data_IF_472077224253
#
_entry.id   IF_472077224253
#
_cell.length_a   1.000
_cell.length_b   1.000
_cell.length_c   1.000
_cell.angle_alpha   90.00
_cell.angle_beta   90.00
_cell.angle_gamma   90.00
#
_symmetry.space_group_name_H-M   'P 1'
#
loop_
_entity.id
_entity.type
_entity.pdbx_description
1 polymer ?
#
# COMPACT_ATOMS: atom_id res chain seq x y z
N UNK A 1 19.37 -14.69 2.32
CA UNK A 1 18.52 -15.69 1.37
C UNK A 1 18.44 -14.78 0.72
N UNK A 2 17.67 -14.99 -0.86
CA UNK A 2 16.76 -14.58 -1.75
C UNK A 2 15.73 -15.81 -1.99
N UNK A 3 14.75 -15.62 -2.48
CA UNK A 3 13.58 -16.39 -2.27
C UNK A 3 13.89 -17.38 -3.60
N UNK A 4 14.31 -16.69 -4.55
CA UNK A 4 15.16 -17.65 -5.68
C UNK A 4 16.10 -18.39 -5.40
N UNK A 5 16.67 -17.94 -4.83
CA UNK A 5 18.01 -19.01 -4.43
C UNK A 5 17.00 -20.46 -3.22
N UNK A 6 16.34 -20.18 -2.59
CA UNK A 6 15.79 -21.26 -1.54
C UNK A 6 14.96 -22.09 -2.76
N UNK A 7 14.00 -21.49 -3.69
CA UNK A 7 13.34 -22.33 -4.66
C UNK A 7 14.70 -23.01 -5.44
N UNK A 8 15.37 -22.73 -5.76
CA UNK A 8 16.64 -23.22 -6.82
C UNK A 8 17.45 -24.19 -6.12
N UNK A 9 17.59 -24.08 -4.82
CA UNK A 9 18.10 -24.89 -3.82
C UNK A 9 16.75 -26.35 -3.33
N UNK A 10 15.86 -26.08 -3.43
CA UNK A 10 14.84 -26.65 -3.21
C UNK A 10 14.30 -28.07 -4.32
N UNK A 11 13.87 -27.50 -5.35
CA UNK A 11 14.10 -28.20 -6.73
C UNK A 11 15.63 -29.31 -6.72
N UNK A 12 16.85 -28.55 -6.38
CA UNK A 12 17.87 -29.30 -6.63
C UNK A 12 17.63 -30.39 -5.74
N UNK A 13 17.27 -30.82 -4.53
CA UNK A 13 16.86 -31.55 -3.58
C UNK A 13 15.84 -32.65 -3.61
N UNK A 14 14.99 -31.55 -4.60
CA UNK A 14 13.48 -32.79 -4.18
C UNK A 14 13.27 -32.89 -5.73
N UNK A 15 13.36 -31.87 -6.67
CA UNK A 15 12.65 -31.86 -8.21
C UNK A 15 12.15 -31.10 -8.31
N UNK A 16 11.54 -30.96 -10.04
CA UNK A 16 10.52 -29.61 -9.78
C UNK A 16 8.78 -30.09 -9.65
N UNK A 17 8.72 -29.57 -9.05
CA UNK A 17 7.05 -29.00 -7.73
C UNK A 17 6.03 -28.77 -9.52
N UNK A 18 5.11 -30.04 -8.97
CA UNK A 18 3.76 -29.42 -10.34
C UNK A 18 3.47 -28.52 -9.92
N UNK A 19 3.66 -27.87 -8.94
CA UNK A 19 2.95 -26.27 -9.09
C UNK A 19 3.81 -25.43 -7.41
N UNK A 20 4.33 -24.34 -8.01
CA UNK A 20 4.96 -23.17 -7.11
C UNK A 20 3.93 -21.86 -7.07
N UNK A 21 3.50 -21.52 -6.11
CA UNK A 21 3.20 -20.67 -5.54
C UNK A 21 3.81 -19.35 -4.31
N UNK A 22 3.39 -18.03 -5.05
CA UNK A 22 4.10 -17.44 -4.13
C UNK A 22 2.87 -16.43 -2.76
N UNK A 23 3.57 -16.54 -1.89
CA UNK A 23 2.51 -15.50 -0.90
C UNK A 23 2.79 -14.95 0.06
N UNK A 24 2.98 -13.75 0.63
CA UNK A 24 3.32 -12.87 1.95
C UNK A 24 2.61 -12.30 2.43
N UNK A 25 2.98 -11.63 3.65
CA UNK A 25 2.09 -10.92 4.15
C UNK A 25 2.76 -9.54 4.11
N UNK A 26 2.50 -8.11 4.08
CA UNK A 26 3.34 -6.65 4.50
C UNK A 26 4.21 -6.52 3.30
N UNK A 27 5.66 -6.79 3.60
CA UNK A 27 6.76 -6.56 2.99
C UNK A 27 6.39 -7.82 1.90
N UNK A 28 5.94 -8.66 2.35
CA UNK A 28 5.87 -10.09 1.56
C UNK A 28 5.01 -10.32 0.58
N UNK A 29 3.85 -9.46 0.39
CA UNK A 29 2.89 -9.10 -0.57
C UNK A 29 3.74 -8.09 -1.64
N UNK A 30 4.62 -7.27 -1.30
CA UNK A 30 5.06 -6.08 -1.83
C UNK A 30 6.03 -7.61 -3.01
N UNK A 31 7.15 -8.21 -2.24
CA UNK A 31 7.64 -9.09 -2.62
C UNK A 31 7.10 -10.38 -3.68
N UNK A 32 5.83 -10.52 -3.17
CA UNK A 32 5.57 -11.16 -4.06
C UNK A 32 5.07 -10.89 -5.44
N UNK A 33 3.90 -9.79 -5.68
CA UNK A 33 3.94 -9.24 -6.85
C UNK A 33 5.40 -8.41 -7.48
N UNK A 34 6.30 -8.10 -6.54
CA UNK A 34 7.85 -7.88 -7.72
C UNK A 34 8.10 -9.26 -8.43
N UNK A 35 8.53 -10.27 -7.39
CA UNK A 35 8.69 -11.71 -7.88
C UNK A 35 7.93 -12.11 -9.32
N UNK A 36 6.62 -11.98 -9.16
CA UNK A 36 5.72 -12.24 -10.11
C UNK A 36 6.36 -11.33 -11.78
N UNK A 37 7.46 -10.41 -11.27
CA UNK A 37 7.00 -9.78 -12.41
C UNK A 37 8.22 -9.14 -13.12
N UNK A 38 9.09 -10.00 -12.11
CA UNK A 38 11.04 -10.44 -12.29
C UNK A 38 10.83 -11.64 -12.89
N UNK A 39 10.29 -12.46 -12.26
CA UNK A 39 10.24 -13.93 -12.77
C UNK A 39 8.77 -14.71 -13.36
N UNK A 40 8.16 -13.93 -14.42
CA UNK A 40 7.04 -14.02 -14.81
C UNK A 40 6.46 -15.63 -15.46
N UNK A 41 7.52 -16.44 -15.66
CA UNK A 41 6.98 -17.66 -15.65
C UNK A 41 7.38 -19.24 -15.33
N UNK A 42 8.39 -18.60 -13.59
CA UNK A 42 9.08 -19.30 -12.94
C UNK A 42 7.63 -19.78 -11.75
N UNK A 43 6.59 -18.78 -11.49
CA UNK A 43 5.80 -19.38 -10.22
C UNK A 43 4.29 -19.29 -11.61
N UNK A 44 3.44 -20.21 -10.53
CA UNK A 44 2.31 -20.61 -11.24
C UNK A 44 1.37 -20.20 -10.94
N UNK A 45 1.00 -18.79 -9.85
CA UNK A 45 0.43 -17.76 -9.46
C UNK A 45 1.06 -17.03 -8.19
N UNK A 46 0.61 -16.01 -7.72
CA UNK A 46 0.66 -15.14 -6.61
C UNK A 46 -0.20 -14.89 -5.48
N UNK A 47 -0.04 -14.76 -4.31
CA UNK A 47 -1.15 -14.19 -3.47
C UNK A 47 -0.33 -13.51 -2.49
N UNK A 48 -0.43 -12.33 -3.10
CA UNK A 48 -0.08 -11.22 -1.78
C UNK A 48 -0.73 -10.59 -1.13
N UNK A 49 -0.17 -10.73 0.62
CA UNK A 49 -1.50 -10.34 1.38
C UNK A 49 -1.38 -8.81 1.90
N UNK A 50 -2.37 -7.80 2.43
CA UNK A 50 -2.14 -6.80 2.87
C UNK A 50 -0.36 -5.85 2.30
N UNK A 51 -0.15 -6.09 1.67
CA UNK A 51 1.21 -5.73 0.37
C UNK A 51 0.69 -4.09 -0.33
N UNK A 52 1.67 -3.07 -0.06
CA UNK A 52 1.84 -2.12 -0.56
C UNK A 52 2.15 -2.28 -2.34
N UNK A 53 0.94 -2.73 -3.12
CA UNK A 53 1.20 -2.66 -4.20
C UNK A 53 1.51 -1.37 -5.46
N UNK A 54 2.50 -0.90 -4.88
CA UNK A 54 2.50 0.36 -5.37
C UNK A 54 3.93 0.88 -6.24
N UNK A 55 4.37 1.30 -6.98
CA UNK A 55 5.88 1.90 -6.91
C UNK A 55 5.74 2.67 -5.27
N UNK A 56 7.28 2.44 -4.65
CA UNK A 56 7.66 3.12 -3.26
C UNK A 56 7.70 4.68 -3.80
N UNK A 57 7.95 5.30 -4.65
CA UNK A 57 8.15 6.34 -4.86
C UNK A 57 6.74 7.06 -4.39
N UNK A 58 5.59 6.31 -5.00
CA UNK A 58 4.08 7.06 -4.70
C UNK A 58 4.04 6.65 -3.08
N UNK A 59 4.13 5.78 -2.50
CA UNK A 59 3.42 5.05 -1.84
C UNK A 59 4.42 6.42 -0.50
N UNK A 60 5.34 6.63 -0.77
CA UNK A 60 6.25 7.47 0.14
C UNK A 60 5.96 8.92 0.05
N UNK A 61 5.53 9.23 -1.37
CA UNK A 61 5.67 10.86 -1.68
C UNK A 61 4.46 11.71 -2.02
N UNK A 62 3.32 10.88 -1.83
CA UNK A 62 2.20 10.72 -1.35
C UNK A 62 0.65 11.40 0.02
N UNK A 63 1.35 10.78 1.02
CA UNK A 63 1.16 10.57 2.16
C UNK A 63 2.18 10.61 3.90
N UNK A 64 3.11 9.28 3.35
CA UNK A 64 3.86 9.34 4.55
C UNK A 64 5.27 10.70 4.80
N UNK A 65 5.67 10.71 3.95
CA UNK A 65 6.57 11.97 3.88
C UNK A 65 6.04 13.16 4.09
N UNK A 66 5.09 13.49 3.61
CA UNK A 66 3.98 14.79 4.09
C UNK A 66 3.10 14.77 5.24
N UNK A 67 2.76 13.52 5.87
CA UNK A 67 2.59 13.58 6.74
C UNK A 67 3.19 13.77 8.13
N UNK A 68 4.52 12.96 8.17
CA UNK A 68 5.40 13.71 8.76
C UNK A 68 5.69 14.86 9.06
N UNK A 69 6.24 15.62 7.77
CA UNK A 69 6.88 16.98 7.28
C UNK A 69 5.25 17.82 8.42
N UNK A 70 4.06 17.52 8.47
CA UNK A 70 3.01 18.19 8.82
C UNK A 70 3.18 17.85 10.64
N UNK A 71 3.44 16.39 10.88
CA UNK A 71 3.36 16.28 12.06
C UNK A 71 4.60 17.00 12.76
N UNK A 72 5.56 17.16 12.22
CA UNK A 72 6.50 18.04 12.94
C UNK A 72 6.46 19.56 13.20
N UNK A 73 5.52 20.13 12.40
CA UNK A 73 5.24 21.29 12.12
C UNK A 73 4.62 21.51 13.08
N UNK A 74 3.40 20.52 13.34
CA UNK A 74 2.77 20.81 14.93
C UNK A 74 2.91 20.52 16.48
N UNK A 75 4.23 19.56 16.27
CA UNK A 75 4.52 18.95 17.32
C UNK A 75 6.12 19.00 17.13
N UNK A 76 6.99 20.24 17.43
CA UNK A 76 8.23 19.99 17.21
C UNK A 76 9.10 19.58 18.09
N UNK A 77 9.81 18.82 18.00
CA UNK A 77 10.86 17.58 18.84
C UNK A 77 10.39 16.46 19.59
N UNK A 78 9.24 15.99 19.11
CA UNK A 78 8.52 15.22 19.04
C UNK A 78 9.05 13.62 18.25
N UNK A 79 9.09 13.58 16.71
CA UNK A 79 9.78 12.57 16.09
C UNK A 79 10.83 14.15 15.76
N UNK A 80 12.17 12.88 15.01
CA UNK A 80 13.14 13.56 14.71
C UNK A 80 12.56 14.10 13.44
N UNK A 81 13.74 15.46 12.71
CA UNK A 81 13.52 15.95 11.52
C UNK A 81 13.65 14.86 10.03
N UNK A 82 13.12 14.95 9.02
CA UNK A 82 13.32 14.27 7.96
C UNK A 82 14.72 13.63 7.25
N UNK A 83 14.94 15.16 7.29
CA UNK A 83 16.40 15.37 6.96
C UNK A 83 17.69 14.78 7.69
N UNK A 84 17.24 14.48 8.79
CA UNK A 84 18.40 14.35 10.10
C UNK A 84 17.89 13.17 10.89
N UNK A 85 17.62 12.01 10.82
CA UNK A 85 17.36 11.16 11.01
C UNK A 85 18.39 10.74 11.62
N UNK A 86 18.67 10.05 13.27
CA UNK A 86 19.84 10.00 13.88
C UNK A 86 19.86 8.12 12.94
N UNK A 87 21.25 7.87 13.52
CA UNK A 87 21.81 6.51 12.56
C UNK A 87 21.17 5.34 13.25
N UNK A 88 20.74 5.69 14.96
CA UNK A 88 20.54 4.50 15.99
C UNK A 88 19.00 4.83 16.24
N UNK A 89 17.83 5.43 15.31
CA UNK A 89 16.81 5.68 15.51
C UNK A 89 15.96 4.40 15.74
N UNK A 90 15.38 3.82 16.80
CA UNK A 90 14.21 2.64 16.66
C UNK A 90 13.02 3.15 17.05
N UNK A 91 12.50 2.16 15.93
CA UNK A 91 10.54 2.05 16.09
C UNK A 91 10.48 1.38 17.22
N UNK A 92 10.04 2.04 18.67
CA UNK A 92 9.56 0.90 19.61
C UNK A 92 8.53 1.64 20.40
N UNK A 93 7.87 0.90 21.18
CA UNK A 93 6.47 1.17 22.28
C UNK A 93 6.66 2.45 23.05
N UNK A 94 7.59 2.68 23.44
CA UNK A 94 8.14 3.88 24.20
C UNK A 94 7.65 5.37 23.14
N UNK A 95 8.66 4.95 21.65
CA UNK A 95 8.40 6.25 21.22
C UNK A 95 6.85 6.46 20.75
N UNK A 96 6.16 5.50 20.47
CA UNK A 96 4.57 5.21 20.01
C UNK A 96 3.79 6.04 20.78
N UNK A 97 3.83 5.44 22.14
CA UNK A 97 3.32 5.68 23.20
C UNK A 97 3.46 7.76 23.39
N UNK A 98 4.70 8.10 23.35
CA UNK A 98 5.48 9.43 23.64
C UNK A 98 4.78 10.19 21.79
N UNK A 99 4.55 9.56 21.24
CA UNK A 99 3.72 10.14 20.02
C UNK A 99 2.44 10.16 19.84
N UNK A 100 1.61 9.11 20.80
CA UNK A 100 0.05 8.86 21.09
C UNK A 100 -0.23 9.92 22.03
N UNK A 101 0.91 10.54 23.08
CA UNK A 101 0.10 11.54 23.99
C UNK A 101 0.41 12.81 23.48
N UNK A 102 1.40 12.94 22.51
CA UNK A 102 1.45 14.20 22.07
C UNK A 102 0.04 14.41 21.57
N UNK A 103 -0.27 13.66 20.17
CA UNK A 103 -1.58 13.88 19.59
C UNK A 103 -3.08 13.59 20.60
N UNK A 104 -3.05 13.29 21.81
CA UNK A 104 -3.96 13.00 22.83
C UNK A 104 -4.04 14.80 23.03
N UNK A 105 -3.18 14.98 23.73
CA UNK A 105 -2.90 16.28 24.12
C UNK A 105 -3.39 18.07 23.37
N UNK A 106 -3.06 17.69 22.30
CA UNK A 106 -3.69 18.31 20.99
C UNK A 106 -4.61 17.93 20.03
N UNK A 107 -6.22 17.60 20.69
CA UNK A 107 -7.11 16.91 19.44
C UNK A 107 -7.34 17.72 17.98
N UNK A 108 -7.32 18.93 17.93
CA UNK A 108 -7.39 19.38 16.63
C UNK A 108 -6.34 19.70 15.61
N UNK A 109 -5.10 19.00 16.05
CA UNK A 109 -4.19 18.99 15.39
C UNK A 109 -4.04 17.30 15.20
N UNK A 110 -4.30 17.02 16.08
CA UNK A 110 -4.41 15.28 15.85
C UNK A 110 -5.50 15.00 14.86
N UNK A 111 -6.79 15.81 14.80
CA UNK A 111 -7.65 15.33 13.84
C UNK A 111 -7.31 15.80 12.41
N UNK A 112 -6.14 16.96 12.23
CA UNK A 112 -6.24 17.28 11.13
C UNK A 112 -5.22 16.14 10.37
N UNK A 113 -4.22 15.89 11.20
CA UNK A 113 -3.14 14.79 10.78
C UNK A 113 -3.91 13.20 10.60
N UNK A 114 -4.85 13.08 11.37
CA UNK A 114 -6.08 11.97 11.30
C UNK A 114 -6.20 11.92 9.68
N UNK A 115 -7.42 12.82 9.37
CA UNK A 115 -7.63 13.16 8.69
C UNK A 115 -6.71 12.80 7.06
N UNK A 116 -5.97 13.54 6.94
CA UNK A 116 -5.06 13.93 5.94
C UNK A 116 -4.34 12.24 5.63
N UNK A 117 -4.32 11.41 6.86
CA UNK A 117 -3.95 9.97 6.66
C UNK A 117 -4.65 8.93 6.66
N UNK A 118 -6.04 8.98 7.04
CA UNK A 118 -7.52 8.46 7.16
C UNK A 118 -7.12 7.52 7.83
N UNK A 119 -7.10 8.07 9.22
CA UNK A 119 -6.73 7.21 10.22
C UNK A 119 -7.96 7.39 11.28
N UNK A 120 -8.35 6.40 11.61
CA UNK A 120 -9.30 6.40 12.72
C UNK A 120 -9.25 7.04 13.95
N UNK A 121 -8.22 7.01 14.26
CA UNK A 121 -7.59 6.93 15.64
C UNK A 121 -6.26 7.37 16.07
N UNK A 122 -5.56 7.90 17.06
CA UNK A 122 -4.40 8.85 17.55
C UNK A 122 -3.56 7.62 17.77
N UNK A 123 -3.59 6.30 18.29
CA UNK A 123 -2.66 5.26 18.04
C UNK A 123 -2.50 4.51 16.89
N UNK A 124 -2.67 4.44 15.79
CA UNK A 124 -2.75 4.12 14.75
C UNK A 124 -2.03 5.35 14.26
N UNK A 125 -2.15 6.60 14.64
CA UNK A 125 -1.33 7.58 13.50
C UNK A 125 0.08 7.59 14.38
N UNK A 126 0.37 7.57 15.57
CA UNK A 126 1.38 7.13 16.52
C UNK A 126 2.34 6.34 15.81
N UNK A 127 1.90 4.75 15.90
CA UNK A 127 2.19 3.76 14.98
C UNK A 127 2.96 3.86 13.40
N UNK A 128 1.80 4.43 13.12
CA UNK A 128 2.43 5.01 11.55
C UNK A 128 3.49 5.84 11.50
N UNK A 129 3.74 6.96 11.97
CA UNK A 129 4.41 8.14 12.02
C UNK A 129 5.38 7.36 12.26
N UNK A 130 5.91 6.73 12.96
CA UNK A 130 6.97 6.46 13.91
C UNK A 130 7.54 5.53 12.65
N UNK A 131 6.55 4.31 12.13
CA UNK A 131 6.86 3.10 11.33
C UNK A 131 7.62 4.35 9.79
N UNK A 132 6.93 5.51 9.67
CA UNK A 132 7.14 5.94 8.44
C UNK A 132 8.71 6.32 8.64
N UNK A 133 9.08 7.26 9.94
CA UNK A 133 10.46 7.70 10.25
C UNK A 133 12.00 6.56 9.86
N UNK A 134 11.31 5.13 10.44
CA UNK A 134 12.31 4.09 9.92
C UNK A 134 12.04 3.69 8.84
N UNK A 135 10.94 4.13 7.91
CA UNK A 135 11.23 3.85 6.62
C UNK A 135 11.80 4.87 5.55
N UNK A 136 11.93 5.85 6.09
CA UNK A 136 12.76 7.43 5.51
C UNK A 136 14.02 6.86 5.83
N UNK A 137 14.58 6.22 6.68
CA UNK A 137 15.96 5.99 7.38
C UNK A 137 16.58 5.31 6.54
N UNK A 138 15.51 4.25 6.42
CA UNK A 138 16.41 2.62 5.91
C UNK A 138 15.98 3.11 4.14
N UNK A 139 15.28 3.92 3.15
CA UNK A 139 15.19 4.59 1.86
C UNK A 139 16.21 5.26 1.60
N UNK A 140 16.55 5.76 2.73
CA UNK A 140 17.67 7.08 2.58
C UNK A 140 19.23 6.19 2.50
N UNK A 141 19.84 5.33 3.72
CA UNK A 141 20.15 4.62 3.25
C UNK A 141 20.94 3.65 2.35
N UNK A 142 19.50 2.92 1.90
CA UNK A 142 19.81 2.61 0.61
C UNK A 142 19.80 3.29 -0.66
N UNK A 143 19.36 4.18 -0.84
CA UNK A 143 19.42 4.96 -2.02
C UNK A 143 20.84 5.79 -2.09
N UNK A 144 21.18 5.79 -0.80
CA UNK A 144 22.59 6.57 -0.89
C UNK A 144 22.21 8.62 -0.25
N UNK A 145 21.42 8.85 -0.45
CA UNK A 145 20.35 9.98 0.14
C UNK A 145 19.04 10.01 0.23
N UNK A 146 18.31 11.21 0.31
CA UNK A 146 16.88 11.07 0.53
C UNK A 146 15.95 10.92 -0.84
N UNK A 147 15.05 10.17 -0.90
CA UNK A 147 14.38 10.45 -2.07
C UNK A 147 13.10 10.99 -2.29
N UNK A 148 12.86 11.82 -0.95
CA UNK A 148 11.82 12.58 -0.61
C UNK A 148 11.62 14.40 -0.62
N UNK A 149 10.69 14.46 -1.60
CA UNK A 149 10.47 16.16 -1.77
C UNK A 149 8.70 16.62 -1.73
N UNK A 150 8.86 17.68 -0.83
CA UNK A 150 7.48 18.33 -0.86
C UNK A 150 7.49 19.56 -1.28
N UNK A 151 8.63 20.21 -2.20
CA UNK A 151 8.83 21.70 -2.50
C UNK A 151 7.27 22.21 -3.44
N UNK A 152 7.02 20.85 -4.18
CA UNK A 152 5.95 21.17 -4.84
C UNK A 152 4.67 21.16 -4.10
N UNK A 153 4.43 20.50 -2.87
CA UNK A 153 3.29 20.16 -2.19
C UNK A 153 2.66 21.18 -1.52
N UNK A 154 1.20 21.50 -1.77
CA UNK A 154 0.49 22.68 -0.93
C UNK A 154 -0.27 21.64 -0.18
N UNK A 155 0.21 22.29 1.32
CA UNK A 155 -0.69 21.46 2.86
C UNK A 155 -1.79 22.06 2.67
N UNK A 156 -2.69 21.07 1.89
CA UNK A 156 -4.28 21.76 2.53
C UNK A 156 -5.55 21.14 3.54
N UNK A 157 -6.17 21.58 4.07
CA UNK A 157 -7.34 21.20 4.78
C UNK A 157 -7.04 20.87 6.07
N UNK A 158 -5.81 21.68 6.83
CA UNK A 158 -5.25 21.62 7.94
C UNK A 158 -5.92 23.22 8.92
N UNK A 159 -4.98 23.59 10.00
CA UNK A 159 -5.93 24.63 10.97
C UNK A 159 -5.81 25.90 10.24
N UNK A 160 -4.60 26.22 9.22
CA UNK A 160 -4.36 27.31 8.63
C UNK A 160 -3.59 27.40 7.57
N UNK A 161 -3.79 26.43 6.31
CA UNK A 161 -3.14 26.55 5.13
C UNK A 161 -1.97 27.13 4.69
N UNK A 162 -2.31 28.75 4.77
CA UNK A 162 -1.61 30.00 4.55
C UNK A 162 -0.56 29.67 5.21
N UNK A 163 -0.86 29.95 6.62
CA UNK A 163 0.49 29.81 7.53
C UNK A 163 1.29 28.69 7.87
N UNK A 164 0.75 27.34 7.76
CA UNK A 164 1.21 26.01 7.98
C UNK A 164 2.37 26.00 6.27
N UNK A 165 2.02 26.61 5.11
CA UNK A 165 2.57 26.45 3.56
C UNK A 165 3.61 27.34 4.05
N UNK A 166 3.70 28.71 4.41
CA UNK A 166 4.83 29.15 4.71
C UNK A 166 5.53 28.86 5.60
N UNK A 167 5.43 27.86 6.58
CA UNK A 167 6.72 28.08 7.73
C UNK A 167 7.03 26.72 7.61
N UNK A 168 6.67 25.62 6.50
CA UNK A 168 6.95 24.05 6.48
C UNK A 168 8.27 24.49 6.06
N UNK A 169 8.97 23.53 6.60
CA UNK A 169 10.64 23.35 5.52
C UNK A 169 9.94 22.49 4.25
N UNK A 170 10.77 23.36 3.00
CA UNK A 170 10.71 22.42 2.12
C UNK A 170 11.99 21.27 1.33
N UNK A 171 12.06 19.99 1.45
CA UNK A 171 12.89 19.07 1.62
C UNK A 171 13.14 19.08 0.02
N UNK A 172 14.01 18.79 -0.65
CA UNK A 172 14.32 18.36 -2.03
C UNK A 172 14.90 16.87 -2.05
N UNK A 173 14.13 16.30 -2.90
CA UNK A 173 15.07 14.37 -2.96
C UNK A 173 16.30 14.75 -4.04
N UNK A 174 17.24 13.97 -3.42
CA UNK A 174 18.15 13.86 -4.22
C UNK A 174 17.81 12.70 -5.45
N UNK A 175 17.86 13.25 -6.82
CA UNK A 175 17.28 12.66 -7.84
C UNK A 175 18.55 11.32 -7.75
N UNK A 176 19.78 11.29 -7.71
CA UNK A 176 19.93 9.79 -7.77
C UNK A 176 19.31 8.61 -6.97
N UNK A 177 18.81 8.68 -5.90
CA UNK A 177 17.94 8.04 -5.06
C UNK A 177 16.84 7.66 -5.41
N UNK A 178 16.32 8.68 -6.23
CA UNK A 178 14.53 8.54 -6.65
C UNK A 178 14.76 7.78 -7.89
N UNK A 179 15.89 7.78 -8.61
CA UNK A 179 16.21 6.98 -9.54
C UNK A 179 16.23 5.52 -9.34
N UNK A 180 16.79 5.63 -8.41
CA UNK A 180 17.53 4.09 -7.18
C UNK A 180 16.26 3.77 -6.90
N UNK A 181 15.22 4.11 -6.42
CA UNK A 181 14.00 4.09 -6.25
C UNK A 181 12.97 3.24 -6.87
N UNK A 182 13.23 4.32 -8.36
CA UNK A 182 12.41 4.11 -9.42
C UNK A 182 12.95 2.86 -10.93
N UNK A 183 14.27 2.27 -10.34
CA UNK A 183 14.99 1.10 -11.09
C UNK A 183 14.50 0.04 -10.10
N UNK A 184 14.26 0.03 -8.91
CA UNK A 184 14.59 -1.14 -8.03
C UNK A 184 12.98 -1.66 -7.28
N UNK A 185 12.32 -0.56 -7.16
CA UNK A 185 10.92 -0.59 -6.47
C UNK A 185 9.90 -0.02 -7.25
N UNK A 186 9.73 0.02 -8.33
CA UNK A 186 8.77 0.17 -9.21
C UNK A 186 7.90 -0.66 -10.10
N UNK A 187 7.02 -1.54 -9.71
CA UNK A 187 5.96 -2.31 -10.69
C UNK A 187 6.20 -1.85 -11.89
N UNK A 188 6.13 -2.58 -12.92
CA UNK A 188 5.36 -2.60 -14.29
C UNK A 188 4.48 -3.13 -14.72
N UNK A 189 3.43 -3.72 -13.90
CA UNK A 189 2.12 -4.54 -14.62
C UNK A 189 2.83 -5.59 -15.13
N UNK A 190 3.53 -6.24 -15.71
CA UNK A 190 4.14 -7.02 -16.93
C UNK A 190 3.88 -8.35 -16.08
N UNK A 191 2.58 -9.00 -15.67
CA UNK A 191 2.86 -10.51 -15.59
C UNK A 191 2.22 -11.60 -16.07
N UNK A 192 2.69 -12.79 -16.60
CA UNK A 192 2.27 -13.42 -17.34
C UNK A 192 1.62 -14.87 -16.33
N UNK A 193 1.34 -14.53 -15.31
CA UNK A 193 0.47 -15.64 -14.29
C UNK A 193 -0.10 -14.48 -13.69
N UNK A 194 -1.33 -16.00 -13.00
CA UNK A 194 -2.44 -14.56 -12.01
C UNK A 194 -1.86 -14.45 -10.56
N UNK A 195 -2.37 -13.51 -10.62
CA UNK A 195 -2.04 -13.19 -9.07
C UNK A 195 -3.47 -12.14 -8.35
N UNK A 196 -4.14 -12.77 -7.61
CA UNK A 196 -4.63 -12.83 -6.09
C UNK A 196 -4.52 -11.58 -5.11
N UNK A 197 -4.99 -10.69 -4.90
CA UNK A 197 -4.67 -10.21 -3.87
C UNK A 197 -5.56 -9.86 -2.65
N UNK A 198 -5.08 -10.14 -1.70
CA UNK A 198 -6.55 -9.97 -0.39
C UNK A 198 -5.75 -8.41 0.01
N UNK A 199 -6.53 -7.31 0.85
CA UNK A 199 -5.95 -6.42 1.92
C UNK A 199 -7.46 -6.36 3.02
N UNK A 200 -7.12 -5.88 4.13
CA UNK A 200 -8.02 -5.25 4.88
C UNK A 200 -8.75 -4.46 4.40
N UNK A 201 -10.26 -4.07 4.37
CA UNK A 201 -10.66 -2.88 4.64
C UNK A 201 -10.39 -1.29 5.08
N UNK A 202 -9.78 -1.80 6.02
CA UNK A 202 -8.61 -0.61 6.66
C UNK A 202 -7.46 -0.92 7.40
N UNK A 203 -6.59 -0.25 6.60
CA UNK A 203 -5.05 -1.45 7.31
C UNK A 203 -4.52 0.71 7.18
N UNK A 204 -3.81 1.07 8.66
CA UNK A 204 -3.31 2.28 8.69
C UNK A 204 -1.89 2.24 8.39
N UNK A 205 -1.18 0.89 7.72
CA UNK A 205 0.36 1.01 7.28
C UNK A 205 0.49 1.12 5.90
N UNK A 206 -1.01 0.59 5.78
CA UNK A 206 -0.95 0.51 4.21
C UNK A 206 -2.50 0.56 3.71
N UNK A 207 -2.54 1.73 3.29
CA UNK A 207 -3.96 2.21 3.13
C UNK A 207 -4.57 1.82 1.75
N UNK A 208 -5.67 1.68 1.51
CA UNK A 208 -5.88 0.28 0.63
C UNK A 208 -5.89 1.20 -0.95
N UNK A 209 -5.47 2.75 -0.63
CA UNK A 209 -5.65 3.16 -2.14
C UNK A 209 -3.70 3.03 -2.64
N UNK A 210 -3.24 2.77 -1.55
CA UNK A 210 -2.05 1.85 -2.06
C UNK A 210 -1.96 0.46 -3.15
N UNK A 211 -2.39 -0.07 -2.66
CA UNK A 211 -3.13 -1.79 -3.32
C UNK A 211 -3.51 -1.74 -4.43
N UNK A 212 -4.83 -0.90 -4.30
CA UNK A 212 -5.83 -0.44 -5.47
C UNK A 212 -5.09 0.19 -7.18
N UNK A 213 -3.81 0.68 -6.33
CA UNK A 213 -2.90 1.10 -8.11
C UNK A 213 -2.60 0.43 -8.88
N UNK A 214 -2.38 -1.01 -8.19
CA UNK A 214 -1.91 -1.89 -9.22
C UNK A 214 -2.55 -2.73 -10.03
N UNK A 215 -4.10 -2.24 -9.85
CA UNK A 215 -5.37 -2.85 -10.92
C UNK A 215 -4.94 -1.90 -11.96
N UNK A 216 -4.67 -0.41 -12.00
CA UNK A 216 -4.01 0.28 -12.65
C UNK A 216 -2.92 0.19 -13.92
N UNK A 217 -1.80 -0.07 -12.70
CA UNK A 217 -0.54 -0.75 -13.78
C UNK A 217 -0.85 -1.90 -14.36
N UNK A 218 -1.33 -3.01 -13.76
CA UNK A 218 -1.97 -4.01 -14.86
C UNK A 218 -2.79 -3.75 -16.00
N UNK A 219 -3.01 -2.52 -16.11
CA UNK A 219 -4.29 -2.20 -17.40
C UNK A 219 -3.66 -1.65 -18.14
N UNK A 220 -3.30 -0.83 -17.72
CA UNK A 220 -1.48 0.33 -18.72
C UNK A 220 -0.61 -0.78 -18.98
N UNK A 221 -0.43 -1.93 -18.26
CA UNK A 221 0.36 -3.01 -19.01
C UNK A 221 -0.15 -4.13 -19.93
N UNK A 222 -1.39 -3.81 -19.90
CA UNK A 222 -2.45 -4.94 -20.82
C UNK A 222 -2.70 -6.45 -20.23
N UNK A 223 -2.36 -6.70 -18.92
CA UNK A 223 -1.93 -7.56 -18.11
C UNK A 223 -2.96 -7.92 -16.98
N UNK A 224 -4.08 -6.64 -17.08
CA UNK A 224 -5.28 -6.52 -16.03
C UNK A 224 -6.01 -8.10 -15.82
N UNK A 225 -6.42 -8.75 -16.89
CA UNK A 225 -7.22 -10.28 -17.15
C UNK A 225 -6.41 -11.43 -15.98
N UNK A 226 -5.31 -11.58 -15.42
CA UNK A 226 -4.19 -11.63 -14.56
C UNK A 226 -4.44 -11.46 -13.16
N UNK A 227 -4.98 -9.97 -12.79
CA UNK A 227 -5.12 -9.49 -11.36
C UNK A 227 -5.98 -9.27 -11.11
N UNK A 228 -6.37 -10.02 -9.57
CA UNK A 228 -7.46 -9.58 -9.19
C UNK A 228 -7.23 -8.66 -7.84
N UNK A 229 -7.97 -7.94 -7.07
CA UNK A 229 -7.65 -6.99 -5.69
C UNK A 229 -8.85 -7.43 -5.32
N UNK A 230 -8.66 -8.43 -4.07
CA UNK A 230 -10.06 -8.55 -3.31
C UNK A 230 -9.85 -7.95 -1.63
N UNK A 231 -10.99 -8.08 -0.82
CA UNK A 231 -10.75 -7.48 0.39
C UNK A 231 -11.58 -7.98 1.59
N UNK A 232 -10.89 -7.91 2.72
CA UNK A 232 -11.51 -8.44 3.96
C UNK A 232 -12.42 -7.02 5.05
N UNK A 233 -13.20 -7.83 5.50
CA UNK A 233 -14.03 -6.74 6.63
C UNK A 233 -13.05 -6.33 7.78
N UNK A 234 -11.61 -6.30 7.77
CA UNK A 234 -11.16 -6.00 8.99
C UNK A 234 -10.24 -4.78 9.03
N UNK A 235 -10.60 -4.14 10.43
CA UNK A 235 -9.89 -3.42 10.94
C UNK A 235 -8.35 -3.90 11.69
N UNK A 236 -7.18 -3.40 10.77
CA UNK A 236 -5.83 -3.53 11.41
C UNK A 236 -5.16 -3.89 10.23
N UNK A 237 -3.64 -3.55 10.09
CA UNK A 237 -2.38 -4.04 8.76
C UNK A 237 -2.28 -5.80 9.08
N UNK A 238 -2.81 -6.16 8.31
CA UNK A 238 -1.77 -7.80 7.69
C UNK A 238 -3.48 -8.78 9.11
N UNK A 239 -4.47 -8.22 8.98
CA UNK A 239 -5.72 -8.76 10.02
C UNK A 239 -6.17 -9.40 8.94
N UNK A 240 -6.02 -10.59 8.16
CA UNK A 240 -6.48 -11.37 7.55
C UNK A 240 -6.49 -12.39 8.25
N UNK A 241 -7.56 -13.08 8.54
CA UNK A 241 -7.86 -14.36 8.58
C UNK A 241 -7.46 -15.95 7.93
N UNK A 242 -6.87 -17.09 8.86
CA UNK A 242 -6.02 -18.15 8.09
C UNK A 242 -7.30 -18.55 6.98
N UNK A 243 -8.55 -18.61 7.30
CA UNK A 243 -9.87 -18.73 6.30
C UNK A 243 -9.87 -18.14 5.21
N UNK A 244 -9.69 -16.93 5.54
CA UNK A 244 -9.74 -15.86 4.23
C UNK A 244 -8.63 -16.57 3.14
N UNK A 245 -7.65 -16.23 3.88
CA UNK A 245 -6.19 -16.76 3.02
C UNK A 245 -6.69 -17.77 2.37
N UNK A 246 -6.78 -19.18 2.82
CA UNK A 246 -7.33 -20.63 2.72
C UNK A 246 -8.67 -20.19 1.01
N UNK A 247 -9.21 -19.50 2.03
CA UNK A 247 -10.27 -19.51 0.54
C UNK A 247 -9.91 -18.53 -0.77
N UNK A 248 -8.86 -17.58 -0.67
CA UNK A 248 -8.18 -16.66 -1.30
C UNK A 248 -7.12 -17.63 -2.40
N UNK A 249 -6.30 -18.82 -1.54
CA UNK A 249 -5.57 -19.61 -2.33
C UNK A 249 -6.50 -20.67 -2.92
N UNK A 250 -7.35 -21.09 -2.04
CA UNK A 250 -8.16 -21.78 -3.01
C UNK A 250 -8.93 -21.29 -4.74
N UNK A 251 -8.96 -19.93 -4.59
CA UNK A 251 -9.86 -19.45 -5.68
C UNK A 251 -8.77 -19.09 -6.97
N UNK A 252 -7.39 -18.68 -6.18
CA UNK A 252 -6.21 -18.52 -6.75
C UNK A 252 -5.84 -19.90 -7.75
N UNK A 253 -5.80 -21.11 -7.30
CA UNK A 253 -5.36 -22.33 -7.89
C UNK A 253 -6.65 -22.55 -8.40
N UNK A 254 -7.61 -22.96 -8.18
CA UNK A 254 -9.26 -23.11 -8.91
C UNK A 254 -9.36 -22.30 -10.20
N UNK A 255 -7.94 -21.11 -10.34
CA UNK A 255 -8.62 -20.03 -11.60
C UNK A 255 -7.40 -19.65 -12.19
N UNK A 256 -7.45 -20.63 -14.03
CA UNK A 256 -5.98 -20.51 -14.61
C UNK A 256 -6.51 -19.62 -15.36
N UNK A 257 -6.36 -18.11 -15.01
CA UNK A 257 -6.49 -16.98 -15.84
C UNK A 257 -7.73 -16.94 -17.11
N UNK A 258 -8.71 -17.37 -16.64
CA UNK A 258 -9.98 -16.70 -17.67
C UNK A 258 -11.05 -17.19 -17.72
N UNK A 259 -11.08 -18.04 -16.38
CA UNK A 259 -13.05 -18.69 -16.27
C UNK A 259 -12.88 -17.81 -14.96
N UNK A 260 -13.54 -16.32 -14.76
CA UNK A 260 -14.19 -15.72 -13.94
C UNK A 260 -14.30 -15.62 -12.60
N UNK A 261 -12.96 -14.65 -12.60
CA UNK A 261 -12.63 -13.96 -10.98
C UNK A 261 -13.92 -12.89 -11.84
N UNK A 262 -14.35 -12.57 -12.83
CA UNK A 262 -15.28 -11.44 -13.15
C UNK A 262 -16.96 -11.85 -12.40
N UNK A 263 -17.06 -12.85 -11.76
CA UNK A 263 -18.50 -13.32 -11.44
C UNK A 263 -18.34 -12.86 -9.93
N UNK A 264 -17.42 -12.65 -9.02
CA UNK A 264 -16.98 -12.36 -7.87
C UNK A 264 -17.61 -10.76 -7.78
N UNK A 265 -17.10 -9.96 -8.57
CA UNK A 265 -17.14 -8.31 -9.08
C UNK A 265 -18.42 -7.66 -9.10
N UNK A 266 -18.69 -8.53 -10.69
CA UNK A 266 -19.93 -8.04 -11.45
C UNK A 266 -21.04 -8.52 -11.10
N UNK A 267 -21.65 -9.54 -10.51
CA UNK A 267 -23.07 -10.01 -10.30
C UNK A 267 -23.74 -9.32 -9.21
N UNK A 268 -23.55 -8.50 -8.63
CA UNK A 268 -24.42 -8.02 -7.35
C UNK A 268 -25.05 -6.56 -7.40
N UNK A 269 -24.36 -6.15 -8.39
CA UNK A 269 -24.82 -4.38 -8.43
C UNK A 269 -25.60 -3.43 -9.75
N UNK A 270 -25.39 -4.12 -10.82
CA UNK A 270 -25.64 -3.80 -12.89
C UNK A 270 -27.19 -4.76 -12.70
N UNK A 271 -27.52 -5.96 -12.50
CA UNK A 271 -28.51 -6.50 -13.18
C UNK A 271 -29.52 -6.16 -12.05
N UNK A 272 -29.89 -5.01 -10.69
CA UNK A 272 -30.76 -4.62 -10.11
C UNK A 272 -30.59 -2.95 -10.54
N UNK A 273 -29.49 -2.50 -10.89
CA UNK A 273 -29.92 -0.85 -11.69
C UNK A 273 -30.42 -1.05 -12.80
N UNK A 274 -30.68 -1.76 -13.46
CA UNK A 274 -31.29 -1.67 -15.42
C UNK A 274 -32.42 -2.51 -15.31
N UNK A 275 -32.92 -3.14 -14.18
CA UNK A 275 -34.71 -3.43 -13.79
C UNK A 275 -35.60 -2.36 -13.88
N UNK A 276 -35.37 -1.50 -12.75
CA UNK A 276 -35.68 -0.41 -12.23
C UNK A 276 -35.61 0.31 -12.84
N UNK A 277 -34.93 1.12 -14.05
CA UNK A 277 -34.91 1.93 -14.73
C UNK A 277 -35.88 1.97 -15.98
N UNK A 278 -36.09 0.62 -16.26
CA UNK A 278 -36.62 0.21 -17.44
C UNK A 278 -38.47 0.08 -17.11
N UNK A 279 -38.73 -1.00 -15.80
CA UNK A 279 -39.92 -0.97 -14.91
C UNK A 279 -40.60 0.36 -14.96
N UNK A 280 -39.61 1.62 -14.47
CA UNK A 280 -40.11 3.09 -14.22
C UNK A 280 -40.57 3.60 -15.67
N UNK A 281 -40.08 4.00 -16.57
CA UNK A 281 -40.16 3.82 -17.99
C UNK A 281 -41.63 3.66 -18.98
N UNK A 282 -42.10 2.36 -18.23
CA UNK A 282 -43.53 2.30 -18.82
C UNK A 282 -44.34 2.74 -17.94
N UNK A 283 -44.56 3.39 -16.87
CA UNK A 283 -45.53 4.28 -16.17
C UNK A 283 -45.66 5.09 -16.16
N UNK A 284 -45.59 6.26 -17.33
CA UNK A 284 -46.17 7.61 -17.28
C UNK A 284 -47.17 7.56 -17.96
N UNK A 285 -48.10 8.45 -17.65
CA UNK A 285 -49.34 8.97 -18.23
C UNK A 285 -49.26 9.83 -19.12
N UNK A 286 -49.37 9.46 -20.45
CA UNK A 286 -49.35 10.70 -21.90
C UNK A 286 -50.72 11.92 -21.13
N UNK A 287 -50.31 12.87 -22.17
CA UNK A 287 -51.15 14.14 -21.37
C UNK A 287 -52.70 14.24 -21.21
#
# INVERSE_FOLDING_TARGET
MDIESLRRYFVSKHGRQKETYLAGHSMGGFLTMMLMEIYPTVYDAGLPLCGPLAASTWFMSRGAFDGLVLFNYYFPGVLPDPAKIPPNFVNNRELQAKVEQALNAAPDKAAVLRRQNNLKNNHDLASTLAFVVYLIKELDERAGGSPFDNRNVIYNGTLDDNAVNAAIPRYAADPKAVDYLRSNYTPTGHIEKPMLAIHTSYDPLAPVIIPNMYESIVELAGTARLFVQQYVKHDGHCAILPEEIARGFAELRESPAGRRIAEAVGRRKLARRFRRFSEQSQQSPEP
#
